data_IF_595181707987
#
_entry.id   IF_595181707987
#
_cell.length_a   1.000
_cell.length_b   1.000
_cell.length_c   1.000
_cell.angle_alpha   90.00
_cell.angle_beta   90.00
_cell.angle_gamma   90.00
#
_symmetry.space_group_name_H-M   'P 1'
#
loop_
_entity.id
_entity.type
_entity.pdbx_description
1 polymer ?
#
# COMPACT_ATOMS: atom_id res chain seq x y z
N UNK A 1 31.32 -35.56 -39.58
CA UNK A 1 29.79 -35.49 -39.55
C UNK A 1 28.97 -35.12 -38.17
N UNK A 2 30.02 -35.12 -37.37
CA UNK A 2 28.95 -35.71 -35.88
C UNK A 2 29.82 -34.72 -34.99
N UNK A 3 30.69 -33.77 -35.52
CA UNK A 3 31.22 -32.07 -34.91
C UNK A 3 29.97 -30.77 -34.69
N UNK A 4 29.35 -31.06 -36.11
CA UNK A 4 28.51 -29.88 -36.20
C UNK A 4 27.29 -30.01 -35.68
N UNK A 5 26.80 -31.03 -35.24
CA UNK A 5 25.37 -31.17 -34.41
C UNK A 5 25.55 -30.52 -32.73
N UNK A 6 26.58 -30.84 -32.30
CA UNK A 6 26.26 -30.42 -30.93
C UNK A 6 26.95 -28.86 -30.80
N UNK A 7 27.19 -27.93 -31.98
CA UNK A 7 27.73 -26.51 -31.84
C UNK A 7 26.21 -25.95 -31.91
N UNK A 8 25.21 -26.45 -32.61
CA UNK A 8 24.00 -25.88 -32.79
C UNK A 8 22.90 -26.30 -31.50
N UNK A 9 23.09 -27.23 -30.57
CA UNK A 9 22.71 -26.82 -29.99
C UNK A 9 22.86 -25.92 -28.51
N UNK A 10 24.48 -26.31 -28.09
CA UNK A 10 24.34 -25.51 -27.66
C UNK A 10 24.36 -23.37 -28.01
N UNK A 11 23.93 -23.12 -28.85
CA UNK A 11 23.88 -21.79 -29.63
C UNK A 11 22.51 -21.42 -29.01
N UNK A 12 21.76 -22.37 -29.52
CA UNK A 12 20.35 -22.04 -28.77
C UNK A 12 19.82 -22.00 -27.52
N UNK A 13 20.78 -22.66 -26.71
CA UNK A 13 20.33 -22.71 -24.88
C UNK A 13 21.16 -21.73 -24.55
N UNK A 14 22.18 -20.78 -24.94
CA UNK A 14 22.55 -19.51 -24.77
C UNK A 14 21.75 -18.26 -24.72
N UNK A 15 20.78 -18.42 -25.95
CA UNK A 15 19.98 -17.42 -26.29
C UNK A 15 18.64 -17.02 -25.58
N UNK A 16 18.72 -18.68 -25.14
CA UNK A 16 17.32 -18.24 -23.87
C UNK A 16 17.40 -18.16 -22.56
N UNK A 17 19.34 -17.93 -22.43
CA UNK A 17 19.32 -17.61 -20.94
C UNK A 17 19.68 -16.28 -21.28
N UNK A 18 19.86 -15.31 -21.89
CA UNK A 18 19.87 -14.16 -22.71
C UNK A 18 19.22 -12.86 -21.79
N UNK A 19 17.62 -13.67 -21.70
CA UNK A 19 16.00 -12.58 -21.40
C UNK A 19 15.49 -12.97 -19.93
N UNK A 20 16.43 -13.53 -19.20
CA UNK A 20 15.56 -13.18 -18.12
C UNK A 20 16.27 -11.97 -17.35
N UNK A 21 16.63 -10.65 -17.71
CA UNK A 21 16.33 -9.66 -16.83
C UNK A 21 15.25 -9.78 -15.69
N UNK A 22 15.50 -9.35 -14.72
CA UNK A 22 14.85 -8.71 -13.50
C UNK A 22 13.66 -8.35 -13.90
N UNK A 23 12.25 -8.96 -14.63
CA UNK A 23 11.45 -8.18 -14.69
C UNK A 23 11.44 -7.44 -13.45
N UNK A 24 11.48 -5.76 -13.24
CA UNK A 24 10.92 -4.92 -12.56
C UNK A 24 9.40 -4.78 -12.45
N UNK A 25 9.63 -4.62 -11.60
CA UNK A 25 7.94 -4.77 -11.00
C UNK A 25 7.21 -3.85 -12.06
N UNK A 26 6.48 -3.67 -13.34
CA UNK A 26 5.31 -2.55 -14.16
C UNK A 26 5.21 -1.62 -13.09
N UNK A 27 5.54 -0.36 -13.51
CA UNK A 27 5.11 0.76 -12.90
C UNK A 27 4.40 1.87 -13.75
N UNK A 28 4.39 1.57 -14.62
CA UNK A 28 3.47 2.17 -15.96
C UNK A 28 2.35 1.59 -17.05
N UNK A 29 1.67 2.68 -17.00
CA UNK A 29 0.38 1.94 -17.99
C UNK A 29 -0.23 2.73 -18.55
N UNK A 30 -0.62 2.37 -20.05
CA UNK A 30 -0.93 3.63 -21.03
C UNK A 30 -1.98 3.01 -21.64
N UNK A 31 -2.78 3.91 -22.00
CA UNK A 31 -4.24 3.45 -22.82
C UNK A 31 -5.39 2.82 -21.86
N UNK A 32 -5.52 3.55 -20.69
CA UNK A 32 -6.30 2.95 -20.02
C UNK A 32 -7.48 3.78 -19.76
N UNK A 33 -8.76 3.58 -20.29
CA UNK A 33 -9.98 4.04 -20.74
C UNK A 33 -10.51 4.40 -19.02
N UNK A 34 -10.63 3.47 -18.16
CA UNK A 34 -10.86 3.88 -16.96
C UNK A 34 -10.32 2.86 -15.60
N UNK A 35 -10.32 4.20 -14.76
CA UNK A 35 -9.45 3.96 -13.51
C UNK A 35 -10.24 4.27 -12.06
N UNK A 36 -10.71 3.48 -11.48
CA UNK A 36 -10.71 3.47 -10.25
C UNK A 36 -9.91 3.95 -9.14
N UNK A 37 -10.01 4.81 -8.20
CA UNK A 37 -8.72 4.98 -7.09
C UNK A 37 -9.58 5.15 -6.20
N UNK A 38 -8.92 4.29 -5.12
CA UNK A 38 -9.51 4.60 -3.45
C UNK A 38 -8.56 4.74 -2.68
N UNK A 39 -8.62 5.22 -1.69
CA UNK A 39 -7.93 6.22 -0.88
C UNK A 39 -7.90 5.48 0.22
N UNK A 40 -7.24 6.14 1.64
CA UNK A 40 -6.75 4.84 2.67
C UNK A 40 -8.43 4.53 2.99
N UNK A 41 -7.89 2.86 3.48
CA UNK A 41 -9.39 2.36 3.80
C UNK A 41 -9.62 1.94 4.94
N UNK A 42 -8.18 2.19 5.95
CA UNK A 42 -7.55 1.97 7.33
C UNK A 42 -8.80 0.68 8.35
N UNK A 43 -8.61 -0.70 7.13
CA UNK A 43 -9.26 -1.56 7.90
C UNK A 43 -10.72 -1.82 8.25
N UNK A 44 -11.33 -1.33 7.39
CA UNK A 44 -12.84 -0.99 7.02
C UNK A 44 -13.70 -1.51 5.42
N UNK A 45 -13.59 -2.87 5.88
CA UNK A 45 -13.64 -4.19 4.62
C UNK A 45 -15.43 -3.91 3.93
N UNK A 46 -16.23 -3.14 5.05
CA UNK A 46 -17.94 -2.64 4.40
C UNK A 46 -17.39 -1.61 3.46
N UNK A 47 -16.42 -0.78 3.32
CA UNK A 47 -16.58 0.30 2.66
C UNK A 47 -16.00 0.34 1.70
N UNK A 48 -14.92 -0.68 1.46
CA UNK A 48 -13.95 -1.13 0.43
C UNK A 48 -14.91 -2.05 -0.70
N UNK A 49 -16.07 -2.91 0.14
CA UNK A 49 -16.62 -3.45 -0.68
C UNK A 49 -17.63 -2.92 -1.34
N UNK A 50 -18.14 -1.89 -0.74
CA UNK A 50 -19.57 -1.11 -1.44
C UNK A 50 -18.71 -0.10 -2.03
N UNK A 51 -17.70 0.47 -1.88
CA UNK A 51 -17.26 1.02 -3.42
C UNK A 51 -16.32 0.43 -4.30
N UNK A 52 -16.19 -0.85 -4.47
CA UNK A 52 -16.19 -1.83 -5.45
C UNK A 52 -17.09 -1.84 -5.95
N UNK A 53 -18.60 -3.03 -5.60
CA UNK A 53 -20.13 -2.49 -5.89
C UNK A 53 -20.40 -1.55 -6.54
N UNK A 54 -20.57 -0.18 -6.20
CA UNK A 54 -20.78 1.22 -6.58
C UNK A 54 -20.09 1.85 -7.91
N UNK A 55 -18.78 1.03 -8.04
CA UNK A 55 -18.03 1.12 -8.96
C UNK A 55 -18.15 0.19 -10.42
N UNK A 56 -18.64 -1.17 -9.65
CA UNK A 56 -19.12 -2.04 -11.12
C UNK A 56 -17.70 -2.79 -11.18
N UNK A 57 -16.92 -2.58 -10.36
CA UNK A 57 -15.51 -3.54 -10.41
C UNK A 57 -15.21 -4.99 -10.06
N UNK A 58 -17.07 -5.50 -9.00
CA UNK A 58 -17.00 -6.83 -8.70
C UNK A 58 -18.38 -6.88 -8.56
N UNK A 59 -18.90 -8.02 -8.99
CA UNK A 59 -20.54 -9.06 -8.89
C UNK A 59 -20.65 -9.01 -7.37
N UNK A 60 -22.25 -9.39 -7.32
CA UNK A 60 -22.80 -9.96 -6.18
C UNK A 60 -21.83 -11.22 -5.71
N UNK A 61 -21.01 -11.97 -6.12
CA UNK A 61 -20.13 -12.90 -5.35
C UNK A 61 -19.31 -12.63 -4.93
N UNK A 62 -18.85 -10.38 -5.46
CA UNK A 62 -17.39 -10.23 -4.73
C UNK A 62 -16.04 -10.57 -5.96
N UNK A 63 -16.02 -11.25 -7.00
CA UNK A 63 -15.17 -11.52 -8.18
C UNK A 63 -15.30 -10.32 -9.09
N UNK A 64 -13.90 -10.42 -9.77
CA UNK A 64 -13.87 -9.42 -10.62
C UNK A 64 -14.87 -9.25 -12.07
N UNK A 65 -15.66 -8.05 -11.87
CA UNK A 65 -16.00 -7.22 -13.35
C UNK A 65 -16.26 -6.67 -13.73
N UNK A 66 -14.87 -5.58 -13.38
CA UNK A 66 -14.32 -4.50 -14.16
C UNK A 66 -14.04 -4.37 -15.41
N UNK A 67 -13.91 -5.76 -16.26
CA UNK A 67 -13.38 -5.92 -17.45
C UNK A 67 -11.54 -5.19 -17.78
N UNK A 68 -11.53 -4.21 -18.16
CA UNK A 68 -10.45 -4.12 -18.71
C UNK A 68 -9.88 -2.85 -18.00
N UNK A 69 -10.87 -2.45 -16.81
CA UNK A 69 -10.38 -1.21 -15.66
C UNK A 69 -8.83 -1.59 -14.87
N UNK A 70 -8.66 -0.53 -14.57
CA UNK A 70 -7.74 -0.47 -13.04
C UNK A 70 -8.14 0.15 -11.76
N UNK A 71 -8.37 -0.41 -10.67
CA UNK A 71 -8.54 -0.17 -9.66
C UNK A 71 -7.11 0.05 -9.12
N UNK A 72 -6.89 1.47 -8.80
CA UNK A 72 -5.60 1.97 -7.70
C UNK A 72 -6.08 2.04 -6.02
N UNK A 73 -5.59 1.30 -5.37
CA UNK A 73 -6.11 1.58 -3.66
C UNK A 73 -4.80 2.15 -3.51
N UNK A 74 -4.44 3.52 -2.95
CA UNK A 74 -3.31 4.38 -2.49
C UNK A 74 -2.41 3.70 -1.42
N UNK A 75 -2.72 2.97 -0.56
CA UNK A 75 -2.03 2.52 0.39
C UNK A 75 -3.01 2.90 1.28
N UNK A 76 -2.44 2.63 2.97
CA UNK A 76 -3.20 2.83 4.19
C UNK A 76 -4.60 1.74 3.91
N UNK A 77 -4.05 0.43 3.86
CA UNK A 77 -5.08 -0.56 4.22
C UNK A 77 -5.03 -0.84 5.05
N UNK A 78 -4.10 -1.03 6.39
CA UNK A 78 -4.50 -1.92 7.89
C UNK A 78 -4.39 -0.63 8.49
N UNK A 79 -4.77 -0.98 9.33
CA UNK A 79 -4.69 0.05 11.12
C UNK A 79 -6.38 0.69 11.30
N UNK A 80 -6.70 1.57 12.28
CA UNK A 80 -7.92 1.87 12.83
C UNK A 80 -8.57 0.98 12.98
N UNK A 81 -9.12 0.30 11.62
CA UNK A 81 -10.57 -0.74 11.52
C UNK A 81 -9.57 -2.37 11.71
N UNK A 82 -10.84 -3.32 11.94
CA UNK A 82 -10.37 -4.36 12.28
C UNK A 82 -10.15 -5.25 11.27
N UNK A 83 -10.53 -4.87 9.78
CA UNK A 83 -10.51 -5.89 8.89
C UNK A 83 -9.67 -5.99 7.72
N UNK A 84 -8.27 -5.42 8.11
CA UNK A 84 -7.35 -5.52 6.88
C UNK A 84 -7.08 -6.61 6.47
N UNK A 85 -7.19 -7.61 6.97
CA UNK A 85 -6.82 -9.35 6.52
C UNK A 85 -8.01 -9.44 5.66
N UNK A 86 -9.34 -9.11 6.09
CA UNK A 86 -10.40 -8.87 4.97
C UNK A 86 -9.90 -8.28 3.54
N UNK A 87 -9.51 -7.34 3.86
CA UNK A 87 -9.26 -6.42 2.62
C UNK A 87 -8.25 -6.86 2.08
N UNK A 88 -6.72 -6.97 2.42
CA UNK A 88 -5.64 -7.62 2.00
C UNK A 88 -5.93 -8.91 0.94
N UNK A 89 -6.82 -9.74 1.76
CA UNK A 89 -7.34 -11.28 0.96
C UNK A 89 -8.23 -11.13 -0.13
N UNK A 90 -9.08 -9.97 -0.10
CA UNK A 90 -9.86 -9.80 -1.16
C UNK A 90 -9.13 -9.40 -2.57
N UNK A 91 -8.35 -8.01 -2.65
CA UNK A 91 -7.31 -7.80 -3.44
C UNK A 91 -6.66 -8.60 -3.87
N UNK A 92 -6.26 -9.99 -3.04
CA UNK A 92 -5.55 -10.57 -3.70
C UNK A 92 -5.89 -12.05 -4.39
N UNK A 93 -7.32 -11.91 -4.00
CA UNK A 93 -8.20 -12.69 -5.03
C UNK A 93 -8.77 -12.06 -6.29
N UNK A 94 -8.44 -10.49 -6.48
CA UNK A 94 -9.16 -10.17 -7.52
C UNK A 94 -8.15 -9.76 -8.47
N UNK A 95 -6.13 -9.28 -7.96
CA UNK A 95 -5.45 -9.49 -8.82
C UNK A 95 -5.44 -10.11 -9.94
N UNK A 96 -5.60 -11.74 -9.73
CA UNK A 96 -5.47 -12.55 -11.10
C UNK A 96 -6.74 -12.36 -11.99
N UNK A 97 -7.97 -12.09 -11.30
CA UNK A 97 -9.09 -11.79 -11.83
C UNK A 97 -8.98 -10.52 -12.84
N UNK A 98 -8.61 -9.77 -11.93
CA UNK A 98 -8.16 -8.66 -13.24
C UNK A 98 -7.73 -8.80 -14.34
N UNK A 99 -6.53 -9.23 -14.03
CA UNK A 99 -5.27 -9.43 -15.64
C UNK A 99 -5.89 -10.77 -16.42
N UNK A 100 -6.91 -11.59 -16.15
CA UNK A 100 -7.35 -12.68 -16.61
C UNK A 100 -8.41 -11.59 -18.01
N UNK A 101 -8.54 -10.67 -17.19
CA UNK A 101 -9.82 -9.87 -17.80
C UNK A 101 -9.33 -8.49 -18.78
N UNK A 102 -8.29 -8.28 -18.49
CA UNK A 102 -7.30 -7.33 -19.80
C UNK A 102 -7.33 -5.61 -18.77
N UNK A 103 -8.02 -6.18 -17.38
CA UNK A 103 -7.37 -4.58 -16.18
C UNK A 103 -6.54 -5.52 -15.24
N UNK A 104 -6.52 -4.56 -14.14
CA UNK A 104 -5.42 -4.48 -13.21
C UNK A 104 -5.68 -4.21 -11.73
N UNK A 105 -5.15 -4.68 -10.98
CA UNK A 105 -5.33 -3.94 -9.49
C UNK A 105 -3.90 -3.56 -9.15
N UNK A 106 -4.05 -2.41 -8.53
CA UNK A 106 -2.72 -1.82 -7.90
C UNK A 106 -2.95 -1.48 -6.38
N UNK A 107 -2.54 -2.29 -5.80
CA UNK A 107 -2.20 -2.06 -3.76
C UNK A 107 -1.13 -1.27 -4.07
N UNK A 108 -1.41 0.11 -3.93
CA UNK A 108 0.09 0.76 -3.28
C UNK A 108 0.83 0.54 -2.24
N UNK A 109 1.67 1.33 -1.74
CA UNK A 109 2.44 0.95 -0.23
C UNK A 109 2.45 2.20 0.06
N UNK A 110 1.09 2.58 1.16
CA UNK A 110 1.40 3.55 2.06
C UNK A 110 2.61 3.29 3.43
N UNK A 111 1.89 4.37 4.11
CA UNK A 111 2.84 4.43 5.35
C UNK A 111 2.70 3.32 6.43
N UNK A 112 1.67 3.14 6.91
CA UNK A 112 0.84 1.91 7.52
C UNK A 112 1.44 0.62 7.14
N UNK A 113 1.22 0.45 5.62
CA UNK A 113 1.62 -0.92 5.48
C UNK A 113 3.18 -1.00 5.76
N UNK A 114 4.05 -0.06 5.49
CA UNK A 114 5.80 0.31 5.78
C UNK A 114 6.08 -0.25 7.73
N UNK A 115 4.98 0.26 8.47
CA UNK A 115 4.96 0.39 9.65
C UNK A 115 4.78 -0.70 9.71
N UNK A 116 4.00 -1.23 9.74
CA UNK A 116 3.46 -2.92 9.63
C UNK A 116 4.11 -4.13 9.75
N UNK A 117 5.01 -3.95 8.55
CA UNK A 117 6.10 -4.86 8.14
C UNK A 117 7.37 -4.33 9.26
N UNK A 118 7.79 -3.19 9.74
CA UNK A 118 8.98 -2.91 10.65
C UNK A 118 8.53 -3.13 11.78
N UNK A 119 7.33 -3.94 12.29
CA UNK A 119 6.44 -3.77 13.47
C UNK A 119 6.33 -2.60 14.23
N UNK A 120 6.03 -1.51 13.82
CA UNK A 120 5.73 -0.26 14.48
C UNK A 120 4.01 -0.37 14.28
N UNK A 121 3.32 -1.05 15.76
CA UNK A 121 2.16 -1.58 15.67
C UNK A 121 0.88 -0.15 16.73
N UNK A 122 1.56 0.76 16.79
CA UNK A 122 0.51 1.73 17.62
C UNK A 122 -0.52 2.25 17.02
N UNK A 123 -0.96 1.69 15.27
CA UNK A 123 -1.95 1.83 15.46
C UNK A 123 -2.92 0.96 14.86
N UNK A 124 -2.50 -0.74 14.95
CA UNK A 124 -3.57 -1.76 14.73
C UNK A 124 -4.40 -1.70 16.16
N UNK A 125 -5.64 -2.01 15.09
CA UNK A 125 -6.95 -2.18 15.81
C UNK A 125 -6.41 -3.76 16.71
N UNK A 126 -7.91 -3.62 17.91
CA UNK A 126 -7.44 -5.20 18.34
C UNK A 126 -8.24 -5.99 18.13
N UNK A 127 -9.05 -5.77 16.72
CA UNK A 127 -9.81 -6.92 16.19
C UNK A 127 -9.13 -7.55 14.86
N UNK A 128 -7.82 -6.40 14.65
CA UNK A 128 -7.22 -7.15 13.53
C UNK A 128 -6.34 -8.56 14.28
N UNK A 129 -5.64 -8.15 15.57
CA UNK A 129 -5.20 -9.06 15.90
C UNK A 129 -6.01 -10.76 16.45
N UNK A 130 -7.74 -10.35 16.88
CA UNK A 130 -9.02 -11.07 16.46
C UNK A 130 -8.70 -12.12 15.75
N UNK A 131 -8.89 -11.46 13.96
CA UNK A 131 -8.98 -11.96 12.98
C UNK A 131 -7.57 -12.79 12.74
N UNK A 132 -6.51 -12.97 13.35
CA UNK A 132 -5.41 -14.02 13.02
C UNK A 132 -5.35 -14.87 14.10
N UNK A 133 -6.34 -15.17 14.52
CA UNK A 133 -5.95 -15.66 16.58
C UNK A 133 -6.58 -17.03 15.70
N UNK A 134 -5.95 -18.24 15.84
CA UNK A 134 -6.42 -19.42 15.89
C UNK A 134 -6.69 -20.42 16.86
N UNK A 135 -6.90 -21.72 16.91
CA UNK A 135 -7.00 -22.66 18.04
C UNK A 135 -5.22 -22.85 18.50
N UNK A 136 -4.17 -22.66 17.92
CA UNK A 136 -2.51 -22.74 18.72
C UNK A 136 -2.31 -21.35 18.92
N UNK A 137 -3.37 -19.88 19.00
CA UNK A 137 -2.68 -19.20 19.46
C UNK A 137 -2.27 -18.78 20.83
N UNK A 138 -3.27 -19.27 21.77
CA UNK A 138 -2.84 -19.53 23.23
C UNK A 138 -1.53 -20.66 23.15
N UNK A 139 -1.02 -21.26 22.41
CA UNK A 139 0.27 -22.05 22.38
C UNK A 139 1.42 -21.12 22.22
N UNK A 140 1.14 -20.76 21.34
CA UNK A 140 1.83 -19.47 20.30
C UNK A 140 2.34 -18.01 21.51
N UNK A 141 1.45 -17.54 22.00
CA UNK A 141 1.60 -16.58 22.48
C UNK A 141 1.99 -17.22 24.00
N UNK A 142 1.99 -18.42 24.86
CA UNK A 142 2.86 -19.24 25.84
C UNK A 142 4.44 -19.09 25.45
N UNK A 143 4.39 -19.65 24.34
CA UNK A 143 5.93 -19.68 23.67
C UNK A 143 6.76 -18.71 23.29
N UNK A 144 5.79 -17.87 22.91
CA UNK A 144 6.68 -16.10 23.08
C UNK A 144 6.75 -15.25 24.55
N UNK A 145 6.01 -15.76 25.10
CA UNK A 145 6.09 -14.98 26.43
C UNK A 145 7.29 -15.72 26.91
N UNK A 146 7.66 -16.63 26.62
CA UNK A 146 8.60 -17.97 27.32
C UNK A 146 10.25 -17.12 27.26
N UNK A 147 9.99 -16.85 25.60
CA UNK A 147 11.49 -16.36 24.50
C UNK A 147 11.64 -14.74 25.15
N UNK A 148 10.55 -13.71 25.28
CA UNK A 148 10.71 -12.95 26.05
C UNK A 148 11.54 -12.40 27.18
N UNK A 149 10.83 -13.59 28.25
CA UNK A 149 11.34 -14.04 29.46
C UNK A 149 13.01 -14.51 29.60
N UNK A 150 13.46 -14.93 28.69
CA UNK A 150 14.97 -15.56 28.14
C UNK A 150 15.96 -14.33 27.63
N UNK A 151 15.06 -13.59 26.80
CA UNK A 151 15.43 -12.66 26.14
C UNK A 151 15.99 -11.21 27.07
N UNK A 152 14.92 -10.81 28.04
CA UNK A 152 14.99 -9.91 29.05
C UNK A 152 16.09 -10.58 30.64
N UNK A 153 16.49 -11.70 30.88
CA UNK A 153 17.21 -12.04 31.31
C UNK A 153 18.62 -12.10 30.64
N UNK A 154 18.46 -12.04 29.44
CA UNK A 154 19.72 -12.18 28.93
C UNK A 154 20.69 -10.74 28.48
N UNK A 155 19.35 -9.93 27.92
CA UNK A 155 19.57 -8.58 27.98
C UNK A 155 18.45 -7.79 28.65
N UNK A 156 18.71 -7.38 29.93
CA UNK A 156 18.33 -6.31 31.01
C UNK A 156 17.82 -5.37 30.57
N UNK A 157 16.76 -4.09 30.74
CA UNK A 157 16.87 -3.10 30.41
C UNK A 157 17.47 -2.44 32.02
N UNK A 158 17.71 -1.26 31.83
CA UNK A 158 18.76 -0.21 32.74
C UNK A 158 17.75 -0.32 33.92
N UNK A 159 16.25 -0.59 33.97
CA UNK A 159 15.91 -0.85 35.06
C UNK A 159 16.09 -2.07 35.64
N UNK A 160 17.13 -2.78 35.10
CA UNK A 160 17.09 -4.48 35.48
C UNK A 160 15.98 -5.26 35.08
N UNK A 161 16.79 -6.98 35.35
CA UNK A 161 15.81 -7.58 34.96
C UNK A 161 14.20 -7.29 35.56
N UNK A 162 13.31 -7.32 35.18
CA UNK A 162 11.72 -7.85 35.52
C UNK A 162 11.52 -9.19 36.12
N UNK A 163 10.90 -8.75 37.50
CA UNK A 163 10.06 -9.65 38.12
C UNK A 163 8.84 -10.13 37.61
N UNK A 164 8.71 -11.66 36.75
CA UNK A 164 7.98 -12.36 36.14
C UNK A 164 6.87 -12.77 36.96
N UNK A 165 6.61 -11.81 37.77
CA UNK A 165 5.03 -12.54 38.52
C UNK A 165 4.03 -12.77 37.54
N UNK A 166 2.85 -12.46 38.49
CA UNK A 166 1.41 -13.00 37.67
C UNK A 166 0.87 -11.51 37.24
N UNK A 167 1.42 -10.20 37.76
CA UNK A 167 1.05 -9.24 37.75
C UNK A 167 2.03 -8.59 36.25
N UNK A 168 3.07 -8.60 36.15
CA UNK A 168 3.97 -8.78 35.00
C UNK A 168 3.24 -9.64 33.79
N UNK A 169 2.89 -11.02 34.00
CA UNK A 169 2.36 -11.79 33.29
C UNK A 169 0.96 -10.97 32.92
N UNK A 170 -0.05 -10.67 33.37
CA UNK A 170 -1.14 -9.71 32.97
C UNK A 170 -0.98 -8.78 32.10
N UNK A 171 0.06 -7.74 32.27
CA UNK A 171 0.28 -6.54 32.04
C UNK A 171 1.04 -7.32 30.38
N UNK A 172 1.97 -8.28 30.40
CA UNK A 172 1.96 -8.66 28.83
C UNK A 172 1.09 -9.32 27.81
N UNK A 173 0.02 -10.10 28.60
CA UNK A 173 -0.81 -10.54 28.01
C UNK A 173 -1.65 -9.60 27.21
N UNK A 174 -1.89 -8.93 27.78
CA UNK A 174 -2.55 -7.27 27.56
C UNK A 174 -2.15 -6.72 26.48
N UNK A 175 -0.20 -6.61 26.61
CA UNK A 175 0.08 -5.75 25.11
C UNK A 175 0.40 -6.80 24.13
N UNK A 176 -0.42 -8.04 24.36
CA UNK A 176 -0.21 -9.37 23.27
C UNK A 176 -1.46 -10.50 23.27
N UNK A 177 -2.08 -9.67 22.79
CA UNK A 177 -3.59 -10.31 22.87
C UNK A 177 -3.46 -11.61 21.53
N UNK A 178 -4.05 -12.59 21.50
CA UNK A 178 -4.21 -13.42 21.13
C UNK A 178 -4.34 -13.39 19.65
N UNK A 179 -3.41 -13.68 18.82
CA UNK A 179 -3.48 -13.10 17.35
C UNK A 179 -2.26 -12.21 17.12
N UNK A 180 -1.92 -12.03 18.00
CA UNK A 180 -0.71 -10.84 17.78
C UNK A 180 0.52 -11.74 17.33
N UNK A 181 0.77 -12.72 17.45
CA UNK A 181 1.85 -13.46 17.40
C UNK A 181 1.94 -13.46 15.75
N UNK A 182 0.76 -14.18 15.36
CA UNK A 182 0.33 -14.50 13.83
C UNK A 182 0.39 -13.38 13.37
N UNK A 183 -0.29 -12.30 13.28
CA UNK A 183 -0.32 -10.77 12.70
C UNK A 183 1.16 -10.73 12.62
N UNK A 184 1.86 -10.85 13.48
CA UNK A 184 3.20 -10.39 13.69
C UNK A 184 3.71 -11.17 12.29
N UNK A 185 4.00 -11.88 12.69
CA UNK A 185 4.46 -13.50 11.52
C UNK A 185 3.52 -13.43 10.42
N UNK A 186 2.52 -12.44 10.16
CA UNK A 186 2.17 -12.50 9.03
C UNK A 186 2.86 -11.48 8.08
N UNK A 187 3.16 -10.23 8.73
CA UNK A 187 3.31 -9.04 8.53
C UNK A 187 4.88 -8.64 8.14
N UNK A 188 5.57 -9.35 9.12
CA UNK A 188 7.55 -9.48 8.66
C UNK A 188 7.68 -9.88 7.38
N UNK A 189 8.74 -9.56 7.13
CA UNK A 189 9.35 -9.82 5.50
C UNK A 189 9.09 -10.71 4.91
N UNK A 190 9.47 -11.82 5.55
CA UNK A 190 9.41 -12.95 5.67
C UNK A 190 7.84 -13.81 5.46
N UNK A 191 7.28 -13.26 6.19
CA UNK A 191 5.58 -13.33 6.14
C UNK A 191 4.28 -13.14 5.23
N UNK A 192 3.51 -13.57 4.82
CA UNK A 192 2.82 -13.58 3.76
C UNK A 192 1.87 -12.57 3.28
N UNK A 193 2.11 -11.30 4.29
CA UNK A 193 1.68 -9.64 3.77
C UNK A 193 2.89 -9.21 3.85
N UNK A 194 3.99 -9.66 4.50
CA UNK A 194 4.96 -8.64 4.30
C UNK A 194 5.53 -9.24 2.83
N UNK A 195 5.32 -10.12 2.38
CA UNK A 195 6.01 -10.39 0.90
C UNK A 195 5.11 -10.05 0.20
N UNK A 196 3.38 -9.96 0.06
CA UNK A 196 2.96 -9.11 -0.61
C UNK A 196 2.88 -7.83 -0.89
N UNK A 197 2.75 -7.53 0.36
CA UNK A 197 3.41 -5.64 0.24
C UNK A 197 4.79 -5.44 -0.51
N UNK A 198 5.71 -6.14 -0.23
CA UNK A 198 6.96 -5.60 -0.81
C UNK A 198 7.17 -6.25 -2.20
N UNK A 199 6.13 -6.84 -2.77
CA UNK A 199 5.97 -6.94 -4.40
C UNK A 199 5.26 -5.75 -5.05
N UNK A 200 4.50 -4.86 -4.34
CA UNK A 200 4.03 -3.60 -4.67
C UNK A 200 4.76 -2.35 -4.86
N UNK A 201 3.96 -1.62 -5.79
CA UNK A 201 4.37 0.06 -5.80
C UNK A 201 4.58 0.84 -4.79
N UNK A 202 5.05 1.77 -4.79
CA UNK A 202 4.60 3.06 -3.90
C UNK A 202 4.09 3.90 -5.08
N UNK A 203 5.03 4.16 -6.03
CA UNK A 203 4.46 5.43 -7.27
C UNK A 203 4.24 4.30 -8.52
N UNK A 204 3.38 4.96 -9.17
CA UNK A 204 2.65 4.34 -10.73
C UNK A 204 2.48 5.37 -11.67
N UNK A 205 2.66 5.38 -12.65
CA UNK A 205 1.90 6.27 -13.83
C UNK A 205 1.06 5.23 -14.45
N UNK A 206 -0.49 6.18 -14.66
CA UNK A 206 -1.46 5.44 -15.78
C UNK A 206 -1.83 6.60 -16.79
N UNK A 207 -1.38 6.49 -17.99
CA UNK A 207 -1.80 7.06 -18.80
C UNK A 207 -1.04 8.34 -18.56
N UNK A 208 -1.29 9.35 -18.38
CA UNK A 208 -1.02 11.09 -17.59
C UNK A 208 -0.84 11.59 -16.59
N UNK A 209 -1.36 10.22 -15.66
CA UNK A 209 -1.56 10.71 -14.17
C UNK A 209 -0.91 9.54 -13.91
N UNK A 210 -0.47 10.36 -12.24
CA UNK A 210 0.75 9.82 -11.02
C UNK A 210 0.07 9.27 -10.13
N UNK A 211 0.35 8.22 -9.68
CA UNK A 211 -0.68 8.05 -8.36
C UNK A 211 0.78 7.48 -7.38
N UNK A 212 0.22 7.76 -5.86
CA UNK A 212 0.93 7.32 -4.80
C UNK A 212 0.05 7.60 -3.51
N UNK A 213 1.10 7.69 -2.33
CA UNK A 213 0.06 7.41 -1.16
C UNK A 213 0.13 9.03 -0.44
N UNK A 214 1.65 9.32 -0.14
CA UNK A 214 1.93 10.76 0.14
C UNK A 214 1.77 11.67 -0.72
N UNK A 215 2.63 11.91 -1.33
CA UNK A 215 3.30 12.92 -2.35
C UNK A 215 4.98 12.72 -2.60
N UNK A 216 5.44 13.49 -3.14
CA UNK A 216 7.02 13.88 -3.44
C UNK A 216 7.98 15.38 -2.96
N UNK A 217 8.28 15.16 -2.05
CA UNK A 217 8.85 16.46 -1.63
C UNK A 217 9.91 17.06 -2.30
N UNK A 218 9.92 18.63 -2.47
CA UNK A 218 11.41 18.89 -2.51
C UNK A 218 12.31 18.01 -2.88
N UNK A 219 13.21 16.92 -2.23
CA UNK A 219 14.34 16.38 -2.42
C UNK A 219 13.98 15.12 -3.12
N UNK A 220 12.99 14.61 -3.63
CA UNK A 220 12.56 13.69 -4.42
C UNK A 220 11.52 14.41 -5.68
N UNK A 221 11.68 15.83 -6.40
CA UNK A 221 11.44 16.44 -7.22
C UNK A 221 11.70 15.81 -9.01
N UNK A 222 13.23 15.23 -8.98
CA UNK A 222 13.71 14.31 -9.75
C UNK A 222 14.07 12.61 -9.90
N UNK A 223 13.52 12.59 -8.91
CA UNK A 223 13.70 11.01 -8.20
C UNK A 223 12.75 10.02 -9.32
N UNK A 224 13.32 9.29 -9.57
CA UNK A 224 12.77 8.55 -11.00
C UNK A 224 11.82 7.40 -10.38
N UNK A 225 10.76 7.12 -10.54
CA UNK A 225 9.46 6.46 -9.99
C UNK A 225 10.48 4.92 -9.94
N UNK A 226 11.10 4.40 -10.62
CA UNK A 226 11.19 2.96 -10.52
C UNK A 226 12.16 3.06 -9.81
N UNK A 227 12.97 3.71 -9.35
CA UNK A 227 14.40 3.60 -7.89
C UNK A 227 13.58 4.27 -7.02
N UNK A 228 12.39 4.95 -7.09
CA UNK A 228 11.69 5.27 -5.15
C UNK A 228 11.04 4.08 -5.05
N UNK A 229 10.31 3.25 -6.23
CA UNK A 229 10.03 1.75 -6.04
C UNK A 229 10.79 0.69 -5.75
N UNK A 230 11.96 0.93 -6.25
CA UNK A 230 13.09 -0.08 -5.83
C UNK A 230 13.06 0.10 -5.00
N UNK A 231 13.96 1.04 -4.02
CA UNK A 231 14.47 1.33 -2.50
C UNK A 231 13.48 0.82 -2.17
N UNK A 232 11.44 1.50 -1.81
CA UNK A 232 10.99 0.59 -1.27
C UNK A 232 10.94 -0.71 -0.89
N UNK A 233 10.60 -1.23 -1.96
CA UNK A 233 10.51 -2.61 -1.92
C UNK A 233 11.95 -3.01 -1.23
N UNK A 234 13.16 -2.89 -1.77
CA UNK A 234 14.55 -3.37 -1.19
C UNK A 234 14.67 -3.04 0.33
N UNK A 235 13.96 -1.64 0.98
CA UNK A 235 14.18 -1.26 2.57
C UNK A 235 12.95 -2.00 3.16
N UNK A 236 12.29 -2.16 2.78
CA UNK A 236 10.63 -3.42 2.96
C UNK A 236 11.40 -5.06 3.24
N UNK A 237 12.03 -5.25 2.53
CA UNK A 237 12.68 -6.68 3.06
C UNK A 237 14.06 -6.08 3.28
N UNK A 238 14.87 -5.46 4.54
CA UNK A 238 15.64 -5.14 5.64
C UNK A 238 16.60 -4.59 4.52
N UNK A 239 16.82 -4.24 3.44
CA UNK A 239 18.19 -4.08 2.26
C UNK A 239 17.61 -2.63 1.65
N UNK A 240 18.15 -1.73 2.66
CA UNK A 240 17.72 -0.13 2.46
C UNK A 240 18.63 -0.11 1.34
N UNK A 241 17.63 0.98 0.24
CA UNK A 241 18.70 1.65 -0.51
C UNK A 241 19.80 2.51 -0.20
N UNK A 242 20.89 2.70 -0.69
CA UNK A 242 22.03 3.97 -0.76
C UNK A 242 21.49 5.07 -1.10
N UNK A 243 20.86 4.97 -2.43
CA UNK A 243 20.51 6.22 -2.73
C UNK A 243 19.32 6.63 -2.28
N UNK A 244 17.97 6.27 -1.16
CA UNK A 244 17.19 6.71 -0.61
C UNK A 244 17.38 5.77 1.19
N UNK A 245 18.09 5.47 1.92
CA UNK A 245 18.15 5.26 3.12
C UNK A 245 17.39 5.11 3.66
N UNK A 246 16.35 5.97 4.46
CA UNK A 246 15.27 6.45 4.90
C UNK A 246 13.52 6.06 4.13
N UNK A 247 13.98 5.98 3.01
CA UNK A 247 12.81 6.37 2.04
C UNK A 247 11.21 5.67 2.70
N UNK A 248 11.46 4.79 3.89
CA UNK A 248 10.23 4.30 4.13
C UNK A 248 9.74 5.57 5.70
N UNK A 249 10.43 6.01 6.09
CA UNK A 249 9.99 7.43 6.87
C UNK A 249 10.34 8.37 7.00
N UNK A 250 10.93 8.49 5.25
CA UNK A 250 10.96 9.98 4.72
C UNK A 250 10.25 11.02 4.60
N UNK A 251 9.87 12.51 5.47
CA UNK A 251 8.52 12.96 5.24
C UNK A 251 8.58 13.91 4.09
N UNK A 252 9.64 13.95 3.04
CA UNK A 252 9.58 14.14 1.85
C UNK A 252 9.40 13.22 0.81
N UNK A 253 9.63 12.04 1.35
CA UNK A 253 9.29 10.49 0.48
C UNK A 253 7.99 10.08 0.17
N UNK A 254 8.17 9.28 -1.33
CA UNK A 254 6.32 9.15 -1.51
C UNK A 254 5.42 8.28 -0.30
N UNK A 255 5.56 7.71 0.77
CA UNK A 255 4.78 7.58 1.98
C UNK A 255 4.35 8.30 2.82
N UNK A 256 5.27 9.77 2.88
CA UNK A 256 5.03 10.77 3.71
C UNK A 256 4.18 12.20 3.41
N UNK A 257 5.11 12.57 2.62
CA UNK A 257 4.70 13.69 2.00
C UNK A 257 3.86 14.40 2.25
N UNK A 258 3.13 15.93 2.69
CA UNK A 258 2.28 16.31 3.12
C UNK A 258 1.92 17.40 2.31
N UNK A 259 3.10 18.25 1.86
CA UNK A 259 3.06 19.42 0.90
C UNK A 259 1.91 20.33 -0.03
N UNK A 260 2.02 19.29 -1.35
CA UNK A 260 0.67 19.31 -1.69
C UNK A 260 -0.43 18.93 -1.45
N UNK A 261 -0.78 18.43 -0.45
CA UNK A 261 -1.96 18.66 0.39
C UNK A 261 -2.41 19.63 1.65
N UNK A 262 -1.19 20.31 2.26
CA UNK A 262 -1.70 20.79 3.36
C UNK A 262 -0.75 22.20 3.17
N UNK A 263 -0.19 22.64 2.17
CA UNK A 263 1.05 24.24 2.34
C UNK A 263 -0.50 24.46 0.97
N UNK A 264 0.30 25.80 1.27
CA UNK A 264 -0.69 27.14 0.59
C UNK A 264 0.20 26.99 -1.18
N UNK A 265 -0.94 26.33 -1.68
CA UNK A 265 -0.55 26.23 -3.47
C UNK A 265 0.04 27.26 -4.17
N UNK A 266 0.51 28.68 -3.77
CA UNK A 266 1.31 29.49 -4.17
C UNK A 266 2.71 29.15 -3.78
N UNK A 267 2.77 28.77 -2.59
CA UNK A 267 3.91 27.96 -2.17
C UNK A 267 4.58 26.73 -2.89
N UNK A 268 4.08 26.01 -3.33
CA UNK A 268 4.19 24.14 -3.91
C UNK A 268 4.26 24.75 -5.19
N UNK A 269 3.27 25.81 -6.42
CA UNK A 269 3.23 25.77 -7.39
C UNK A 269 4.61 25.37 -8.44
N UNK A 270 5.87 26.20 -7.52
CA UNK A 270 6.74 25.77 -8.80
C UNK A 270 7.23 24.59 -8.58
N UNK A 271 7.45 23.89 -7.35
CA UNK A 271 7.52 22.52 -7.14
C UNK A 271 6.84 21.45 -7.81
N UNK A 272 5.23 21.61 -7.61
CA UNK A 272 4.50 20.71 -8.52
C UNK A 272 4.82 20.93 -10.14
N UNK A 273 4.92 22.12 -10.91
CA UNK A 273 5.03 22.17 -12.46
C UNK A 273 6.89 21.40 -12.56
N UNK A 274 7.74 21.53 -11.47
CA UNK A 274 8.75 20.50 -11.53
C UNK A 274 8.32 18.91 -11.77
N UNK A 275 8.03 18.33 -10.52
CA UNK A 275 7.21 17.09 -10.51
C UNK A 275 6.57 16.30 -11.60
N UNK A 276 5.17 17.29 -12.20
CA UNK A 276 5.04 17.25 -13.34
C UNK A 276 6.05 16.81 -14.40
N UNK A 277 6.42 17.91 -14.82
CA UNK A 277 7.61 18.02 -16.08
C UNK A 277 7.93 17.14 -16.13
N UNK A 278 8.67 16.37 -14.78
CA UNK A 278 9.61 15.48 -15.10
C UNK A 278 9.35 14.40 -14.82
N UNK A 279 8.14 13.95 -14.53
CA UNK A 279 7.71 12.48 -14.70
C UNK A 279 6.66 12.41 -16.21
N UNK A 280 6.56 13.77 -16.28
CA UNK A 280 5.92 13.38 -17.96
C UNK A 280 4.19 13.29 -17.37
N UNK A 281 3.64 14.07 -16.69
CA UNK A 281 2.23 13.65 -15.93
C UNK A 281 1.44 15.05 -15.97
N UNK A 282 0.09 15.17 -16.26
CA UNK A 282 -0.77 16.48 -16.42
C UNK A 282 -1.45 16.28 -14.56
N UNK A 283 -1.50 15.64 -13.70
CA UNK A 283 -2.22 14.97 -13.06
C UNK A 283 -1.12 14.47 -11.61
N UNK A 284 -1.22 14.62 -10.67
CA UNK A 284 -1.19 13.98 -9.53
C UNK A 284 -2.11 13.49 -8.28
N UNK A 285 -2.70 11.95 -7.76
CA UNK A 285 -3.68 11.66 -6.94
C UNK A 285 -2.37 11.00 -6.24
N UNK A 286 -3.61 11.67 -4.97
CA UNK A 286 -2.82 11.19 -3.16
C UNK A 286 -3.65 10.87 -2.48
N UNK A 287 -3.31 10.43 -1.13
CA UNK A 287 -4.32 9.76 -0.32
C UNK A 287 -3.65 10.23 0.82
N UNK A 288 -3.91 9.42 1.94
CA UNK A 288 -2.62 10.05 3.45
C UNK A 288 -3.53 11.48 4.04
N UNK A 289 -3.95 12.09 3.31
CA UNK A 289 -4.53 13.29 4.00
C UNK A 289 -5.61 13.91 3.88
N UNK A 290 -6.48 13.65 5.23
CA UNK A 290 -7.62 13.84 5.39
C UNK A 290 -8.10 15.06 5.56
N UNK A 291 -8.50 15.75 4.29
CA UNK A 291 -9.32 17.31 3.75
C UNK A 291 -10.42 17.27 4.19
N UNK A 292 -11.24 16.86 3.52
CA UNK A 292 -12.78 16.74 2.61
C UNK A 292 -13.52 15.82 2.58
N UNK A 293 -14.57 15.52 2.64
CA UNK A 293 -15.53 14.52 2.62
C UNK A 293 -15.83 13.84 1.55
N UNK A 294 -14.78 14.76 0.29
CA UNK A 294 -15.31 14.03 -0.96
C UNK A 294 -13.59 14.29 -1.81
N UNK A 295 -13.30 13.94 -3.08
CA UNK A 295 -12.10 14.12 -3.33
C UNK A 295 -11.49 15.72 -3.39
N UNK A 296 -10.52 15.74 -3.08
CA UNK A 296 -10.45 17.58 -2.77
C UNK A 296 -9.36 17.85 -4.31
N UNK A 297 -9.96 18.73 -4.89
CA UNK A 297 -8.85 19.17 -5.93
C UNK A 297 -8.53 20.39 -5.62
N UNK A 298 -7.05 20.61 -5.74
CA UNK A 298 -6.03 21.34 -5.95
C UNK A 298 -5.61 21.78 -6.80
N UNK A 299 -4.62 22.99 -7.00
CA UNK A 299 -3.88 23.33 -8.02
C UNK A 299 -4.85 23.46 -9.18
N UNK A 300 -5.77 23.69 -9.35
CA UNK A 300 -7.22 23.88 -10.28
C UNK A 300 -6.92 22.07 -10.92
N UNK A 301 -6.98 21.35 -10.06
CA UNK A 301 -7.36 19.80 -10.55
C UNK A 301 -6.12 18.64 -10.62
N UNK A 302 -4.94 19.71 -10.90
CA UNK A 302 -3.62 18.90 -11.26
C UNK A 302 -3.23 18.05 -9.81
N UNK A 303 -3.37 18.35 -8.81
CA UNK A 303 -3.71 17.30 -7.78
C UNK A 303 -5.06 17.33 -7.54
N UNK A 304 -5.27 16.04 -6.84
CA UNK A 304 -6.39 15.27 -6.54
C UNK A 304 -5.98 14.25 -5.04
N UNK A 305 -6.80 14.72 -4.31
CA UNK A 305 -6.58 14.20 -2.59
C UNK A 305 -7.66 13.36 -2.66
N UNK A 306 -7.71 11.83 -2.35
CA UNK A 306 -8.94 11.21 -2.00
C UNK A 306 -9.25 10.75 -0.54
N UNK A 307 -7.85 10.49 -0.05
CA UNK A 307 -8.53 10.64 1.41
C UNK A 307 -9.74 11.30 2.04
N UNK A 308 -10.37 10.54 2.15
CA UNK A 308 -11.64 11.04 2.81
C UNK A 308 -11.68 11.79 4.50
N UNK A 309 -12.42 12.22 4.84
CA UNK A 309 -12.14 13.01 6.22
C UNK A 309 -13.54 12.78 6.31
N UNK A 310 -14.18 11.79 7.21
CA UNK A 310 -15.41 12.17 8.03
C UNK A 310 -15.65 12.38 9.05
N UNK A 311 -16.40 13.67 8.82
CA UNK A 311 -17.23 14.38 9.96
C UNK A 311 -17.45 13.62 11.24
N UNK A 312 -16.82 13.87 12.21
CA UNK A 312 -17.87 12.96 13.45
C UNK A 312 -19.05 12.82 13.73
N UNK A 313 -20.02 11.83 13.50
CA UNK A 313 -21.40 11.71 13.59
C UNK A 313 -22.02 11.71 12.03
N UNK A 314 -21.40 11.79 11.17
CA UNK A 314 -21.54 11.65 9.69
C UNK A 314 -21.59 9.41 9.76
N UNK A 315 -22.70 9.14 9.41
CA UNK A 315 -22.22 7.78 8.82
C UNK A 315 -22.54 7.93 7.12
N UNK A 316 -20.68 7.85 6.73
CA UNK A 316 -20.77 7.24 5.27
C UNK A 316 -20.57 8.58 4.64
N UNK A 317 -18.95 8.85 3.87
CA UNK A 317 -18.52 9.12 2.93
C UNK A 317 -17.85 7.84 2.00
N UNK A 318 -18.87 6.86 1.36
CA UNK A 318 -18.28 5.87 0.34
C UNK A 318 -17.84 7.20 -0.98
N UNK A 319 -16.70 8.13 -1.10
CA UNK A 319 -16.55 8.52 -2.22
C UNK A 319 -14.84 7.83 -2.40
N UNK A 320 -14.99 7.80 -3.97
CA UNK A 320 -13.84 7.93 -4.74
C UNK A 320 -14.23 8.54 -5.83
N UNK A 321 -12.39 8.02 -6.40
CA UNK A 321 -12.05 9.27 -7.60
C UNK A 321 -12.53 8.09 -8.79
N UNK A 322 -13.54 8.46 -10.11
CA UNK A 322 -13.25 7.73 -11.36
C UNK A 322 -12.48 8.77 -12.08
N UNK A 323 -11.72 8.38 -13.15
CA UNK A 323 -11.08 8.58 -14.26
C UNK A 323 -11.42 7.56 -15.22
N UNK A 324 -12.93 8.39 -16.35
CA UNK A 324 -12.72 8.09 -17.41
C UNK A 324 -12.05 8.47 -18.69
N UNK A 325 -11.38 7.96 -19.75
CA UNK A 325 -11.16 8.82 -20.55
C UNK A 325 -10.29 10.31 -20.73
N UNK A 326 -9.75 10.18 -19.16
CA UNK A 326 -8.71 11.19 -19.02
C UNK A 326 -9.31 12.26 -17.99
N UNK A 327 -10.87 12.20 -17.90
CA UNK A 327 -11.60 13.04 -17.55
C UNK A 327 -11.63 12.97 -15.66
N UNK A 328 -11.60 13.26 -14.83
CA UNK A 328 -12.08 13.04 -13.36
C UNK A 328 -13.00 13.21 -13.15
N UNK A 329 -13.82 12.08 -12.28
CA UNK A 329 -15.04 12.33 -11.41
C UNK A 329 -15.14 12.07 -10.03
N UNK A 330 -15.74 12.82 -8.91
CA UNK A 330 -16.11 12.26 -7.79
C UNK A 330 -16.92 11.42 -7.65
N UNK A 331 -16.94 10.49 -7.18
CA UNK A 331 -18.58 9.19 -6.82
C UNK A 331 -18.91 9.46 -5.84
N UNK A 332 -19.86 10.08 -5.16
CA UNK A 332 -19.89 9.94 -3.78
C UNK A 332 -21.81 9.29 -3.88
N UNK A 333 -21.77 8.33 -2.61
CA UNK A 333 -23.14 7.71 -3.17
C UNK A 333 -23.59 7.20 -4.14
N UNK A 334 -23.60 6.86 -5.50
CA UNK A 334 -23.32 6.43 -6.69
C UNK A 334 -24.01 7.78 -7.39
N UNK A 335 -23.79 8.78 -6.77
CA UNK A 335 -23.64 10.04 -8.05
C UNK A 335 -22.10 10.36 -8.12
N UNK A 336 -22.16 10.64 -9.44
CA UNK A 336 -21.19 11.56 -10.17
C UNK A 336 -21.00 13.14 -10.09
N UNK A 337 -19.81 13.54 -9.67
CA UNK A 337 -20.09 14.64 -9.69
C UNK A 337 -18.55 15.47 -10.29
N UNK A 338 -18.42 16.26 -11.40
CA UNK A 338 -17.11 16.96 -12.05
C UNK A 338 -16.28 17.08 -10.57
N UNK A 339 -15.11 16.94 -11.07
CA UNK A 339 -13.89 17.66 -9.90
C UNK A 339 -13.69 18.79 -10.62
N UNK A 340 -13.81 19.98 -10.34
CA UNK A 340 -13.58 21.17 -10.98
C UNK A 340 -12.47 22.02 -10.24
#
# INVERSE_FOLDING_TARGET
>A
MMNHVLSAITAALALFAALAAPAFAQSQWDGVDRIVVIGDLEGDYAKFEDMLRVSGLIDTDGDWAGGESHLVQLGDIPDRGPDSRAIIDHLRRLEPQARRAGGYVHALIGNHEAMNVEGDLRYVHPGEYAAFADRRSERRRSQFYRATQRHLRANPPESGVPVFDDAFRARWEDAHPLGWVEHRLAWEVSGEYGQWIADHNAVIRINDTLFMHGGLGPSFADAPRDAMNDAVRSALRGEPSAAYPDILVNQEGPLWYRGLSLHEEQAEQAHLDALLAFHNVSRIVVGHTKRAPTVLPRFNGRVLITDIAVPAGYQDPHAFLLIESGAPVTVHRGQRVPVT
#
